data_IF_835047702047
#
_entry.id   IF_835047702047
#
_cell.length_a   1.000
_cell.length_b   1.000
_cell.length_c   1.000
_cell.angle_alpha   90.00
_cell.angle_beta   90.00
_cell.angle_gamma   90.00
#
_symmetry.space_group_name_H-M   'P 1'
#
loop_
_entity.id
_entity.type
_entity.pdbx_description
1 polymer ?
#
# COMPACT_ATOMS: atom_id res chain seq x y z
N UNK A 1 -32.90 -3.48 -59.65
CA UNK A 1 -31.85 -4.39 -60.45
C UNK A 1 -31.29 -4.97 -59.57
N UNK A 2 -32.02 -6.07 -58.51
CA UNK A 2 -32.11 -7.67 -58.39
C UNK A 2 -30.57 -7.90 -57.99
N UNK A 3 -30.12 -8.56 -57.60
CA UNK A 3 -31.10 -10.17 -56.74
C UNK A 3 -30.20 -10.38 -55.41
N UNK A 4 -30.94 -10.72 -54.12
CA UNK A 4 -30.96 -11.76 -53.57
C UNK A 4 -30.09 -13.19 -53.44
N UNK A 5 -29.88 -13.19 -52.04
CA UNK A 5 -29.74 -15.07 -51.75
C UNK A 5 -28.70 -15.60 -51.01
N UNK A 6 -27.97 -15.81 -50.00
CA UNK A 6 -28.38 -16.99 -49.43
C UNK A 6 -28.09 -16.88 -47.55
N UNK A 7 -29.02 -17.57 -47.22
CA UNK A 7 -29.21 -18.27 -45.66
C UNK A 7 -28.22 -19.52 -45.64
N UNK A 8 -27.32 -19.90 -44.81
CA UNK A 8 -26.80 -21.11 -44.11
C UNK A 8 -26.38 -21.05 -42.94
N UNK A 9 -27.48 -22.00 -42.21
CA UNK A 9 -27.52 -22.31 -40.81
C UNK A 9 -26.52 -23.19 -41.09
N UNK A 10 -25.86 -23.63 -39.65
CA UNK A 10 -25.55 -25.21 -38.93
C UNK A 10 -24.40 -24.14 -38.00
N UNK A 11 -24.04 -25.09 -36.87
CA UNK A 11 -24.72 -25.83 -36.20
C UNK A 11 -24.40 -26.02 -34.85
N UNK A 12 -25.66 -25.87 -33.65
CA UNK A 12 -25.13 -26.15 -32.28
C UNK A 12 -24.58 -27.15 -31.70
N UNK A 13 -23.58 -27.47 -31.23
CA UNK A 13 -23.05 -28.48 -30.55
C UNK A 13 -23.53 -28.48 -28.65
N UNK A 14 -24.79 -28.98 -28.33
CA UNK A 14 -24.92 -29.42 -27.13
C UNK A 14 -23.77 -30.45 -26.28
N UNK A 15 -23.61 -29.95 -24.96
CA UNK A 15 -22.71 -30.41 -24.05
C UNK A 15 -23.92 -31.62 -23.15
N UNK A 16 -23.59 -32.59 -23.57
CA UNK A 16 -24.47 -33.37 -22.77
C UNK A 16 -24.13 -33.66 -20.98
N UNK A 17 -24.77 -34.03 -20.45
CA UNK A 17 -24.39 -34.47 -18.99
C UNK A 17 -24.69 -35.48 -18.93
N UNK A 18 -23.68 -36.50 -18.31
CA UNK A 18 -23.73 -38.04 -18.13
C UNK A 18 -24.48 -38.32 -16.66
N UNK A 19 -25.91 -38.82 -16.40
CA UNK A 19 -26.30 -38.84 -15.02
C UNK A 19 -25.98 -40.62 -15.52
N UNK A 20 -25.43 -40.69 -14.38
CA UNK A 20 -25.29 -42.11 -13.67
C UNK A 20 -26.31 -42.33 -12.77
N UNK A 21 -26.82 -43.81 -13.10
CA UNK A 21 -28.11 -44.38 -12.78
C UNK A 21 -27.71 -45.26 -11.41
N UNK A 22 -28.63 -44.82 -10.68
CA UNK A 22 -28.28 -45.42 -9.01
C UNK A 22 -29.14 -46.91 -9.42
N UNK A 23 -29.12 -47.91 -9.30
CA UNK A 23 -30.09 -49.13 -9.06
C UNK A 23 -30.54 -49.50 -8.12
N UNK A 24 -31.89 -49.84 -7.97
CA UNK A 24 -32.41 -50.28 -6.59
C UNK A 24 -31.83 -51.32 -6.19
N UNK A 25 -31.44 -51.43 -5.06
CA UNK A 25 -32.23 -53.16 -4.55
C UNK A 25 -33.12 -52.75 -3.74
N UNK A 26 -34.13 -54.35 -3.76
CA UNK A 26 -35.20 -54.19 -2.47
C UNK A 26 -34.85 -54.78 -1.40
N UNK A 27 -35.70 -54.54 -0.67
CA UNK A 27 -36.02 -54.79 0.66
C UNK A 27 -35.95 -56.49 0.96
N UNK A 28 -35.37 -56.84 1.91
CA UNK A 28 -35.63 -58.52 2.39
C UNK A 28 -35.89 -58.09 3.87
N UNK A 29 -36.77 -58.25 4.13
CA UNK A 29 -37.66 -58.50 5.47
C UNK A 29 -37.35 -59.69 6.13
N UNK A 30 -36.92 -59.66 7.28
CA UNK A 30 -36.78 -60.10 8.56
C UNK A 30 -36.88 -59.61 9.45
N UNK A 31 -37.31 -60.16 10.96
CA UNK A 31 -38.19 -59.32 11.70
C UNK A 31 -36.91 -59.49 13.01
N UNK A 32 -36.53 -57.82 13.32
CA UNK A 32 -35.83 -58.24 14.76
C UNK A 32 -35.12 -56.39 14.72
N UNK A 33 -35.31 -56.24 15.89
CA UNK A 33 -35.13 -54.59 16.88
C UNK A 33 -34.12 -53.99 16.07
N UNK A 34 -34.44 -52.93 15.08
CA UNK A 34 -33.38 -51.98 14.71
C UNK A 34 -32.80 -51.23 15.82
N UNK A 35 -32.09 -51.24 16.25
CA UNK A 35 -31.14 -50.29 17.30
C UNK A 35 -30.12 -49.36 15.63
N UNK A 36 -30.75 -48.30 15.68
CA UNK A 36 -30.23 -47.38 14.62
C UNK A 36 -28.86 -46.41 15.56
N UNK A 37 -27.66 -47.07 14.62
CA UNK A 37 -26.32 -46.14 15.36
C UNK A 37 -26.58 -44.76 14.71
N UNK A 38 -27.13 -43.95 14.96
CA UNK A 38 -25.99 -42.83 14.41
C UNK A 38 -25.03 -42.33 14.77
N UNK A 39 -23.97 -43.07 13.75
CA UNK A 39 -22.44 -42.27 13.69
C UNK A 39 -22.32 -41.03 13.16
N UNK A 40 -22.50 -40.40 14.22
CA UNK A 40 -21.95 -38.63 14.10
C UNK A 40 -20.29 -38.80 13.22
N UNK A 41 -19.96 -38.65 12.29
CA UNK A 41 -18.95 -38.57 11.77
C UNK A 41 -18.92 -36.90 12.33
N UNK A 42 -18.14 -36.49 13.05
CA UNK A 42 -17.38 -35.27 13.37
C UNK A 42 -16.32 -35.63 12.33
N UNK A 43 -16.28 -34.30 11.05
CA UNK A 43 -15.53 -33.82 10.22
C UNK A 43 -14.21 -33.01 11.68
N UNK A 44 -13.44 -33.08 11.50
CA UNK A 44 -12.41 -31.84 11.91
C UNK A 44 -12.76 -30.44 11.02
N UNK A 45 -14.32 -29.59 11.35
CA UNK A 45 -13.77 -28.58 10.90
C UNK A 45 -12.16 -27.78 11.03
N UNK A 46 -11.32 -27.92 9.75
CA UNK A 46 -10.42 -27.54 9.40
C UNK A 46 -10.69 -25.58 9.63
N UNK A 47 -10.05 -25.11 10.72
CA UNK A 47 -10.04 -23.83 10.72
C UNK A 47 -9.60 -23.39 9.26
N UNK A 48 -10.48 -22.78 8.39
CA UNK A 48 -9.87 -21.87 7.60
C UNK A 48 -9.29 -20.95 7.60
N UNK A 49 -7.73 -21.56 6.91
CA UNK A 49 -6.65 -20.02 7.38
C UNK A 49 -7.40 -19.23 6.62
N UNK A 50 -7.80 -18.09 7.07
CA UNK A 50 -7.90 -16.62 6.69
C UNK A 50 -6.25 -16.53 6.17
N UNK A 51 -6.67 -16.44 4.94
CA UNK A 51 -5.60 -15.57 3.73
C UNK A 51 -4.93 -14.57 4.60
N UNK A 52 -3.75 -14.80 4.84
CA UNK A 52 -2.89 -13.44 5.59
C UNK A 52 -2.83 -12.38 4.88
N UNK A 53 -3.41 -11.61 5.68
CA UNK A 53 -3.58 -10.44 5.35
C UNK A 53 -2.22 -9.59 5.14
N UNK A 54 -1.58 -8.95 4.24
CA UNK A 54 -0.47 -8.57 3.85
C UNK A 54 -0.71 -7.34 3.50
N UNK A 55 0.32 -6.51 4.29
CA UNK A 55 0.89 -5.26 3.76
C UNK A 55 1.77 -4.87 3.23
N UNK A 56 1.87 -5.75 1.91
CA UNK A 56 3.51 -5.99 1.25
C UNK A 56 3.95 -4.90 0.63
N UNK A 57 3.67 -3.73 0.61
CA UNK A 57 4.28 -2.48 -0.23
C UNK A 57 4.13 -1.02 0.93
N UNK A 58 4.59 -0.27 0.15
CA UNK A 58 4.15 1.20 0.52
C UNK A 58 2.64 1.72 0.64
N UNK A 59 1.86 2.20 1.70
CA UNK A 59 0.13 2.24 1.55
C UNK A 59 -0.59 0.46 1.32
N UNK A 60 0.08 -0.32 1.71
CA UNK A 60 -0.74 -1.96 1.68
C UNK A 60 -0.95 -2.11 0.23
N UNK A 61 -1.62 -1.21 -0.75
CA UNK A 61 -1.68 -1.88 -2.20
C UNK A 61 -1.56 -1.19 -3.29
N UNK A 62 -1.89 -1.42 -4.31
CA UNK A 62 -1.61 -0.72 -6.34
C UNK A 62 -2.10 0.10 -6.09
N UNK A 63 -3.09 0.82 -5.70
CA UNK A 63 -3.99 2.13 -5.80
C UNK A 63 -3.75 2.84 -4.47
N UNK A 64 -2.29 2.56 -3.59
CA UNK A 64 -2.21 3.04 -2.57
C UNK A 64 -2.94 3.84 -1.18
N UNK A 65 -4.48 3.21 -0.96
CA UNK A 65 -5.34 3.76 -0.51
C UNK A 65 -5.28 3.48 1.23
N UNK A 66 -3.97 3.05 1.63
CA UNK A 66 -3.57 2.86 3.35
C UNK A 66 -4.42 2.64 3.85
N UNK A 67 -5.56 1.75 3.28
CA UNK A 67 -6.58 0.67 3.63
C UNK A 67 -6.31 -0.44 4.06
N UNK A 68 -6.10 -0.81 5.25
CA UNK A 68 -6.15 -2.85 5.83
C UNK A 68 -7.87 -3.14 6.27
N UNK A 69 -8.21 -4.51 5.88
CA UNK A 69 -9.05 -5.30 6.30
C UNK A 69 -8.69 -5.99 8.02
N UNK A 70 -7.25 -5.49 8.38
CA UNK A 70 -7.15 -6.41 8.96
C UNK A 70 -8.00 -5.99 10.73
N UNK A 71 -8.35 -6.97 11.39
CA UNK A 71 -8.93 -6.61 12.75
C UNK A 71 -7.77 -6.75 13.94
N UNK A 72 -7.82 -5.21 14.14
CA UNK A 72 -6.95 -4.30 14.49
C UNK A 72 -7.63 -3.95 16.10
N UNK A 73 -6.75 -4.79 17.32
CA UNK A 73 -7.95 -5.00 18.99
C UNK A 73 -8.13 -3.32 18.71
N UNK A 74 -9.08 -3.05 20.29
CA UNK A 74 -9.77 -2.10 20.45
C UNK A 74 -8.77 -1.05 21.31
N UNK A 75 -8.28 -1.98 22.06
CA UNK A 75 -7.51 -1.34 23.05
C UNK A 75 -5.65 -1.87 22.55
N UNK A 76 -5.07 -0.82 21.90
CA UNK A 76 -3.80 -1.25 21.79
C UNK A 76 -2.80 -1.25 22.78
N UNK A 77 -1.72 -2.13 22.76
CA UNK A 77 -0.43 -2.20 23.93
C UNK A 77 0.71 -2.34 22.75
N UNK A 78 1.59 -1.77 23.60
CA UNK A 78 3.25 -2.33 23.01
C UNK A 78 3.39 -3.28 23.15
N UNK A 79 3.81 -4.57 22.13
CA UNK A 79 3.90 -6.01 21.79
C UNK A 79 5.74 -6.03 21.99
N UNK A 80 6.09 -5.29 21.20
CA UNK A 80 7.66 -5.30 21.26
C UNK A 80 8.47 -4.07 20.69
N UNK A 81 9.69 -3.83 20.74
CA UNK A 81 10.37 -2.47 19.80
C UNK A 81 11.23 -3.04 19.58
N UNK A 82 11.54 -2.95 18.76
CA UNK A 82 13.20 -3.05 17.69
C UNK A 82 14.09 -2.09 18.10
N UNK A 83 15.18 -1.83 17.97
CA UNK A 83 16.15 -0.98 17.94
C UNK A 83 17.36 -1.17 17.10
N UNK A 84 16.94 0.06 15.91
CA UNK A 84 17.99 0.32 14.77
C UNK A 84 19.08 1.10 15.18
N UNK A 85 20.49 1.06 14.38
CA UNK A 85 21.57 2.08 14.70
C UNK A 85 21.54 3.46 14.11
N UNK A 86 20.13 3.45 12.83
CA UNK A 86 19.66 5.19 12.69
C UNK A 86 18.65 4.62 12.27
N UNK A 87 18.03 6.51 12.31
CA UNK A 87 16.81 6.78 12.09
C UNK A 87 15.91 5.49 11.01
N UNK A 88 14.45 4.93 11.72
CA UNK A 88 13.99 4.67 10.50
C UNK A 88 12.37 5.15 10.08
N UNK A 89 13.28 5.99 8.36
CA UNK A 89 12.19 6.62 7.76
C UNK A 89 11.46 5.96 7.06
N UNK A 90 11.40 4.95 6.17
CA UNK A 90 10.75 3.65 5.46
C UNK A 90 10.11 3.14 6.22
N UNK A 91 8.73 3.06 5.33
CA UNK A 91 7.79 2.75 6.12
C UNK A 91 7.70 0.82 6.46
N UNK A 92 6.81 0.36 7.19
CA UNK A 92 7.46 -0.89 7.17
C UNK A 92 6.57 -1.66 5.84
N UNK A 93 6.42 -3.09 5.61
CA UNK A 93 5.96 -3.86 4.64
C UNK A 93 5.89 -5.13 5.48
N UNK A 94 4.78 -5.69 5.75
CA UNK A 94 4.24 -7.12 6.62
C UNK A 94 4.07 -8.13 5.45
N UNK A 95 4.37 -9.15 5.48
CA UNK A 95 3.97 -10.43 5.12
C UNK A 95 4.23 -11.81 5.48
N UNK A 96 2.99 -12.40 5.82
CA UNK A 96 2.95 -13.52 6.48
C UNK A 96 3.31 -12.86 8.14
N UNK A 97 4.21 -13.70 8.30
CA UNK A 97 5.15 -13.54 9.94
C UNK A 97 6.25 -12.96 9.56
N UNK A 98 6.52 -11.87 9.22
CA UNK A 98 7.75 -11.03 8.42
C UNK A 98 7.62 -9.59 8.44
N UNK A 99 8.12 -9.16 8.85
CA UNK A 99 8.43 -7.41 9.03
C UNK A 99 9.37 -7.12 7.99
N UNK A 100 9.54 -6.40 6.95
CA UNK A 100 10.64 -5.67 6.54
C UNK A 100 10.52 -3.99 6.44
N UNK A 101 11.86 -3.67 6.68
CA UNK A 101 12.07 -2.31 7.23
C UNK A 101 13.10 -1.84 6.54
N UNK A 102 13.49 -0.73 5.99
CA UNK A 102 14.81 0.15 5.63
C UNK A 102 14.84 0.89 6.79
N UNK A 103 16.26 1.05 6.96
CA UNK A 103 17.11 2.33 7.88
C UNK A 103 17.82 3.35 7.13
N UNK A 104 17.89 5.12 8.16
CA UNK A 104 18.87 5.59 7.43
C UNK A 104 20.65 4.88 7.44
N UNK A 105 20.90 4.16 8.50
CA UNK A 105 22.20 3.47 8.24
C UNK A 105 22.04 2.48 6.58
N UNK A 106 21.53 1.99 5.90
CA UNK A 106 21.28 1.77 4.67
C UNK A 106 20.96 -0.03 5.12
N UNK A 107 20.55 -0.37 6.08
CA UNK A 107 19.90 -1.72 6.19
C UNK A 107 18.97 -2.10 6.37
N UNK A 108 18.14 -2.50 5.26
CA UNK A 108 17.06 -3.97 4.51
C UNK A 108 17.20 -4.62 5.87
N UNK A 109 16.42 -4.94 7.19
CA UNK A 109 16.29 -5.63 8.33
C UNK A 109 14.64 -6.29 8.20
N UNK A 110 14.52 -7.97 7.99
CA UNK A 110 13.48 -8.59 8.39
C UNK A 110 13.09 -8.94 10.18
N UNK A 111 12.43 -8.85 10.38
CA UNK A 111 12.31 -9.19 11.60
C UNK A 111 10.96 -9.84 11.70
N UNK A 112 10.92 -10.98 12.90
CA UNK A 112 9.58 -11.79 13.28
C UNK A 112 8.27 -10.46 13.73
N UNK A 113 7.07 -10.74 13.18
CA UNK A 113 6.03 -9.97 13.49
C UNK A 113 5.60 -10.40 14.89
N UNK A 114 5.54 -11.13 15.31
CA UNK A 114 5.09 -11.37 16.40
C UNK A 114 5.97 -11.38 18.31
N UNK A 115 6.99 -10.82 17.74
CA UNK A 115 8.33 -10.95 18.49
C UNK A 115 9.65 -10.10 19.08
N UNK A 116 9.57 -9.41 17.49
CA UNK A 116 10.36 -8.39 16.60
C UNK A 116 11.90 -9.03 16.52
N UNK A 117 11.73 -10.19 17.16
CA UNK A 117 13.34 -10.92 16.60
C UNK A 117 13.91 -10.52 15.31
N UNK A 118 15.15 -10.12 15.11
CA UNK A 118 15.83 -10.27 13.51
C UNK A 118 15.79 -11.46 13.15
N UNK A 119 15.48 -11.66 11.83
CA UNK A 119 15.54 -12.73 11.01
C UNK A 119 16.64 -12.50 10.17
N UNK A 120 17.37 -11.65 9.67
CA UNK A 120 18.23 -11.27 8.99
C UNK A 120 18.57 -9.73 8.02
N UNK A 121 19.32 -9.12 8.22
CA UNK A 121 19.72 -7.97 7.91
C UNK A 121 20.67 -7.88 6.40
N UNK A 122 20.32 -7.20 5.53
CA UNK A 122 21.27 -6.63 4.23
C UNK A 122 21.64 -5.53 4.18
N UNK A 123 22.72 -5.14 3.51
CA UNK A 123 23.58 -4.30 3.72
C UNK A 123 23.64 -3.63 2.12
N UNK A 124 22.68 -2.72 1.95
CA UNK A 124 22.16 -1.74 0.87
C UNK A 124 23.88 -1.22 0.28
N UNK A 125 24.76 -0.22 1.14
CA UNK A 125 25.54 0.21 1.06
C UNK A 125 25.51 1.46 0.97
N UNK A 126 24.32 2.12 0.78
CA UNK A 126 24.06 3.49 1.08
C UNK A 126 22.45 3.61 2.06
N UNK A 127 22.27 5.17 2.99
CA UNK A 127 21.49 4.88 3.60
C UNK A 127 19.86 4.41 3.11
N UNK A 128 18.94 3.78 3.11
CA UNK A 128 17.60 3.86 3.21
C UNK A 128 16.90 4.89 3.91
N UNK A 129 16.13 5.97 3.25
CA UNK A 129 15.53 6.91 3.71
C UNK A 129 14.11 6.88 3.50
N UNK A 130 13.47 7.68 2.85
CA UNK A 130 11.67 6.99 2.66
C UNK A 130 11.57 5.93 1.59
N UNK A 131 12.02 5.30 0.87
CA UNK A 131 11.92 4.56 -0.05
C UNK A 131 11.43 3.55 1.29
N UNK A 132 10.40 2.45 0.98
CA UNK A 132 9.45 1.80 1.86
C UNK A 132 9.79 0.12 1.36
N UNK A 133 10.08 -0.74 1.35
CA UNK A 133 10.26 -2.38 0.43
C UNK A 133 8.61 -2.79 0.36
N UNK A 134 9.06 -3.69 -0.77
CA UNK A 134 8.04 -4.21 -1.63
C UNK A 134 8.49 -5.54 -1.46
N UNK A 135 7.26 -6.62 -1.40
CA UNK A 135 7.46 -7.79 -1.42
C UNK A 135 6.87 -8.31 -2.50
N UNK A 136 7.21 -9.14 -3.33
CA UNK A 136 6.83 -9.96 -4.78
C UNK A 136 7.00 -11.74 -4.77
N UNK A 137 6.71 -12.50 -4.80
CA UNK A 137 7.35 -13.61 -5.48
C UNK A 137 8.78 -13.92 -4.54
N UNK A 138 8.70 -13.84 -3.21
CA UNK A 138 9.83 -14.36 -2.60
C UNK A 138 11.27 -13.08 -2.85
N UNK A 139 10.81 -12.33 -3.13
CA UNK A 139 11.99 -11.00 -3.07
C UNK A 139 11.13 -9.73 -2.71
N UNK A 140 11.97 -9.10 -1.78
CA UNK A 140 12.02 -7.86 -1.63
C UNK A 140 12.86 -6.85 -2.26
N UNK A 141 12.15 -5.93 -2.36
CA UNK A 141 12.65 -4.83 -3.29
C UNK A 141 12.50 -3.31 -2.62
N UNK A 142 13.74 -2.72 -2.66
CA UNK A 142 14.16 -1.69 -1.94
C UNK A 142 14.87 -0.38 -2.71
N UNK A 143 14.84 0.66 -2.67
CA UNK A 143 15.69 1.81 -3.00
C UNK A 143 16.15 2.80 -1.86
N UNK A 144 17.74 3.04 -2.19
CA UNK A 144 18.73 3.44 -1.41
C UNK A 144 18.55 5.21 -2.07
N UNK A 145 19.33 5.84 -1.19
CA UNK A 145 19.77 6.95 -1.65
C UNK A 145 20.97 7.70 -2.47
N UNK A 146 21.55 6.13 -2.48
CA UNK A 146 22.43 6.11 -3.96
C UNK A 146 22.23 6.03 -5.07
N UNK A 147 20.52 5.49 -5.07
CA UNK A 147 20.16 5.27 -6.43
C UNK A 147 20.19 4.19 -6.93
N UNK A 148 21.02 2.89 -6.17
CA UNK A 148 20.75 1.70 -6.27
C UNK A 148 18.74 1.03 -5.72
N UNK A 149 18.70 0.26 -6.82
CA UNK A 149 17.14 -0.61 -6.37
C UNK A 149 18.36 -1.55 -6.26
N UNK A 150 17.65 -2.53 -5.09
CA UNK A 150 17.84 -3.66 -4.91
C UNK A 150 16.57 -4.95 -4.58
N UNK A 151 16.83 -5.94 -5.18
CA UNK A 151 16.36 -7.39 -4.87
C UNK A 151 16.79 -8.13 -3.97
N UNK A 152 16.11 -8.33 -2.89
CA UNK A 152 16.95 -9.35 -2.16
C UNK A 152 15.62 -10.75 -1.29
N UNK A 153 16.16 -11.63 -1.27
CA UNK A 153 15.73 -13.20 -0.67
C UNK A 153 14.92 -12.57 0.61
N UNK A 154 13.62 -12.29 0.50
CA UNK A 154 12.96 -12.66 1.86
C UNK A 154 12.92 -13.61 2.57
N UNK A 155 13.77 -14.70 2.58
CA UNK A 155 13.69 -15.86 3.56
C UNK A 155 15.09 -15.58 4.30
N UNK A 156 16.45 -15.00 3.41
CA UNK A 156 17.66 -15.23 4.20
C UNK A 156 18.51 -13.70 3.94
N UNK A 157 17.64 -13.10 3.18
CA UNK A 157 18.22 -11.55 2.99
C UNK A 157 19.67 -11.80 1.71
N UNK A 158 19.93 -12.53 1.18
CA UNK A 158 20.49 -12.84 0.25
C UNK A 158 20.50 -11.67 -0.86
N UNK A 159 21.50 -11.11 -1.53
CA UNK A 159 20.94 -10.52 -2.95
C UNK A 159 20.81 -11.36 -3.91
N UNK A 160 19.52 -11.06 -4.71
CA UNK A 160 19.25 -11.71 -5.95
C UNK A 160 20.14 -10.67 -7.06
N UNK A 161 20.04 -9.36 -6.98
CA UNK A 161 20.48 -8.40 -7.69
C UNK A 161 20.84 -7.24 -7.14
N UNK A 162 20.94 -6.26 -8.12
CA UNK A 162 21.12 -4.53 -7.71
C UNK A 162 21.76 -3.94 -8.92
N UNK A 163 20.66 -2.61 -9.26
CA UNK A 163 21.13 -1.50 -10.49
C UNK A 163 20.78 -0.48 -10.29
N UNK A 164 21.91 0.64 -10.70
CA UNK A 164 22.08 1.59 -10.32
C UNK A 164 20.52 2.35 -11.52
N UNK A 165 19.61 3.09 -10.65
CA UNK A 165 18.58 3.84 -11.88
C UNK A 165 18.77 5.39 -11.41
N UNK A 166 20.02 5.82 -11.90
CA UNK A 166 20.23 7.66 -12.13
C UNK A 166 21.02 8.11 -10.51
N UNK A 167 19.71 9.02 -10.03
CA UNK A 167 19.79 9.95 -8.62
C UNK A 167 19.25 9.10 -7.46
N UNK A 168 19.28 9.97 -6.06
CA UNK A 168 18.71 9.57 -5.44
C UNK A 168 17.37 8.39 -5.32
N UNK A 169 17.16 7.48 -4.59
CA UNK A 169 15.63 6.91 -4.80
C UNK A 169 14.89 7.18 -3.40
N UNK A 170 14.36 8.20 -3.18
CA UNK A 170 13.27 7.93 -1.88
C UNK A 170 11.90 7.48 -2.69
N UNK A 171 11.13 7.40 -3.88
CA UNK A 171 9.76 6.59 -4.25
C UNK A 171 10.75 5.23 -3.84
N UNK A 172 9.05 4.57 -3.37
CA UNK A 172 9.03 2.91 -2.85
C UNK A 172 8.49 2.47 -4.02
N UNK A 173 9.24 1.18 -4.21
CA UNK A 173 9.17 0.12 -5.53
C UNK A 173 7.42 0.01 -5.28
N UNK A 174 6.75 -0.72 -6.60
CA UNK A 174 5.73 -0.78 -6.73
C UNK A 174 5.52 -2.02 -7.89
N UNK A 175 5.41 -3.33 -7.53
CA UNK A 175 5.55 -4.70 -8.07
C UNK A 175 4.24 -4.74 -8.91
N UNK A 176 4.19 -4.77 -9.81
CA UNK A 176 3.23 -5.54 -11.22
C UNK A 176 3.45 -6.19 -11.57
N UNK A 177 3.00 -7.51 -11.73
CA UNK A 177 2.97 -8.37 -12.31
C UNK A 177 5.03 -8.67 -12.73
N UNK A 178 5.36 -8.76 -13.40
CA UNK A 178 6.83 -8.85 -13.93
C UNK A 178 7.82 -7.72 -13.79
N UNK A 179 7.09 -6.42 -13.21
CA UNK A 179 7.54 -5.52 -13.40
C UNK A 179 7.30 -4.25 -11.77
N UNK A 180 8.42 -3.80 -11.89
CA UNK A 180 8.81 -2.69 -10.30
C UNK A 180 8.86 -1.09 -11.77
N UNK A 181 7.85 -0.43 -10.73
CA UNK A 181 7.75 1.08 -11.33
C UNK A 181 8.52 1.87 -9.90
N UNK A 182 9.35 2.47 -10.13
CA UNK A 182 10.22 3.56 -8.80
C UNK A 182 10.72 4.70 -9.70
N UNK A 183 10.48 5.87 -8.69
CA UNK A 183 10.68 7.22 -8.90
C UNK A 183 12.06 7.62 -8.91
N UNK A 184 12.85 8.05 -9.33
CA UNK A 184 14.26 8.91 -8.84
C UNK A 184 14.31 10.06 -9.42
N UNK A 185 15.12 10.76 -8.62
CA UNK A 185 15.64 12.29 -8.56
C UNK A 185 16.56 12.31 -9.59
N UNK A 186 17.09 11.69 -10.62
CA UNK A 186 17.00 12.03 -12.15
C UNK A 186 16.21 12.03 -12.71
N UNK A 187 14.91 12.64 -12.48
CA UNK A 187 13.84 12.57 -13.15
C UNK A 187 13.11 11.92 -13.84
N UNK A 188 13.33 10.82 -13.53
CA UNK A 188 12.91 9.52 -14.51
C UNK A 188 11.93 8.71 -13.17
N UNK A 189 10.45 8.06 -14.12
CA UNK A 189 9.70 7.13 -13.65
C UNK A 189 10.85 5.86 -14.02
N UNK A 190 10.84 4.68 -13.73
CA UNK A 190 11.90 3.56 -13.98
C UNK A 190 10.77 2.35 -13.85
N UNK A 191 10.54 1.58 -14.84
CA UNK A 191 10.16 0.46 -15.32
C UNK A 191 11.41 -0.84 -15.18
N UNK A 192 11.18 -1.65 -14.36
CA UNK A 192 12.65 -2.68 -14.08
C UNK A 192 11.80 -3.54 -14.15
N UNK A 193 12.76 -5.03 -14.67
CA UNK A 193 12.34 -6.38 -14.27
C UNK A 193 12.59 -6.84 -13.22
N UNK A 194 11.75 -7.53 -12.01
CA UNK A 194 11.27 -8.29 -11.46
C UNK A 194 12.70 -9.19 -11.18
N UNK A 195 12.75 -9.84 -11.97
CA UNK A 195 14.18 -10.90 -12.51
C UNK A 195 15.55 -10.61 -12.34
N UNK A 196 16.19 -9.95 -13.05
CA UNK A 196 17.15 -8.92 -13.30
C UNK A 196 17.36 -8.07 -12.90
N UNK A 197 16.99 -7.03 -12.73
CA UNK A 197 16.95 -5.64 -12.87
C UNK A 197 17.28 -4.53 -14.05
N UNK A 198 17.04 -5.50 -15.02
CA UNK A 198 16.89 -4.56 -16.30
C UNK A 198 16.26 -3.93 -16.61
N UNK A 199 16.01 -2.44 -16.74
CA UNK A 199 15.49 -1.34 -17.68
C UNK A 199 14.67 -1.79 -18.42
N UNK A 200 13.58 -2.01 -18.18
CA UNK A 200 12.56 -2.53 -19.51
C UNK A 200 12.17 -0.97 -20.53
N UNK A 201 11.96 0.27 -19.33
CA UNK A 201 11.84 1.59 -20.01
C UNK A 201 11.87 2.36 -19.12
N UNK A 202 12.31 3.59 -19.25
CA UNK A 202 12.01 4.88 -18.08
C UNK A 202 11.23 6.04 -19.23
N UNK A 203 10.49 7.05 -18.44
CA UNK A 203 9.77 8.44 -18.49
C UNK A 203 10.47 9.30 -17.90
N UNK A 204 10.84 10.17 -18.82
CA UNK A 204 11.35 11.67 -18.19
C UNK A 204 10.29 12.41 -17.92
N UNK A 205 10.37 13.14 -16.68
CA UNK A 205 9.73 14.36 -16.33
C UNK A 205 10.67 15.57 -16.38
N UNK A 206 10.15 16.63 -15.74
CA UNK A 206 11.06 17.79 -15.91
C UNK A 206 10.97 18.31 -14.43
N UNK A 207 10.89 17.52 -13.57
CA UNK A 207 11.77 17.47 -11.86
C UNK A 207 11.97 16.16 -11.33
N UNK A 208 12.73 16.21 -9.92
CA UNK A 208 12.39 14.75 -9.28
C UNK A 208 11.21 13.67 -9.37
N UNK A 209 11.12 12.67 -9.56
CA UNK A 209 9.97 11.76 -9.38
C UNK A 209 10.61 11.45 -7.70
N UNK A 210 9.27 12.29 -6.71
CA UNK A 210 9.58 11.63 -5.40
C UNK A 210 8.45 10.44 -5.14
N UNK A 211 7.34 11.16 -5.63
CA UNK A 211 6.07 10.45 -5.33
C UNK A 211 6.33 8.69 -5.37
N UNK A 212 5.61 8.03 -5.01
CA UNK A 212 5.52 6.73 -5.40
C UNK A 212 4.38 6.07 -6.11
N UNK A 213 4.35 5.53 -7.09
CA UNK A 213 3.19 5.40 -8.66
C UNK A 213 2.01 4.56 -7.96
N UNK A 214 1.08 5.46 -7.91
CA UNK A 214 -0.24 4.18 -7.71
C UNK A 214 -0.50 4.00 -8.99
N UNK A 215 -1.22 2.54 -8.81
CA UNK A 215 -1.38 1.54 -9.86
C UNK A 215 -3.09 1.25 -9.82
N UNK A 216 -3.77 1.70 -11.12
CA UNK A 216 -5.10 0.94 -11.43
C UNK A 216 -5.01 0.88 -13.29
N UNK A 217 -5.67 -0.41 -13.44
CA UNK A 217 -6.07 -0.09 -15.25
C UNK A 217 -5.12 -0.58 -16.12
N UNK A 218 -3.90 -1.25 -15.55
CA UNK A 218 -2.24 -0.95 -16.50
C UNK A 218 -1.89 0.21 -16.65
N UNK A 219 -2.44 1.06 -15.65
CA UNK A 219 -1.58 2.24 -15.87
C UNK A 219 -1.05 2.88 -14.55
N UNK A 220 0.43 3.52 -14.05
CA UNK A 220 1.12 4.09 -13.36
C UNK A 220 0.82 5.62 -12.99
N UNK A 221 -0.12 6.24 -11.95
CA UNK A 221 -0.22 7.78 -11.70
C UNK A 221 0.85 7.85 -11.06
N UNK A 222 0.99 9.03 -11.29
CA UNK A 222 2.52 9.88 -10.45
C UNK A 222 1.95 11.29 -10.52
N UNK A 223 2.72 11.89 -9.09
CA UNK A 223 2.02 13.29 -9.09
C UNK A 223 4.11 13.36 -8.98
N UNK A 224 4.22 14.92 -9.70
CA UNK A 224 5.64 14.91 -9.67
C UNK A 224 5.93 16.43 -9.01
N UNK A 225 7.54 16.16 -8.92
CA UNK A 225 8.32 17.92 -8.25
C UNK A 225 8.04 18.61 -9.73
N UNK A 226 7.31 18.58 -10.78
CA UNK A 226 6.97 19.31 -12.08
C UNK A 226 5.97 20.01 -12.20
N UNK A 227 5.26 19.45 -11.00
CA UNK A 227 3.36 20.35 -10.74
C UNK A 227 2.63 19.29 -11.97
N UNK A 228 2.52 18.45 -12.36
CA UNK A 228 2.35 17.46 -13.29
C UNK A 228 1.87 16.33 -12.97
N UNK A 229 0.48 15.93 -12.33
CA UNK A 229 -0.09 14.24 -12.14
C UNK A 229 0.01 13.93 -13.49
N UNK A 230 0.56 12.79 -14.09
CA UNK A 230 0.21 11.87 -15.18
C UNK A 230 -0.01 10.39 -14.91
N UNK A 231 -0.72 10.09 -15.91
CA UNK A 231 -1.03 8.44 -15.94
C UNK A 231 -0.26 8.10 -17.79
N UNK A 232 0.67 7.06 -17.47
CA UNK A 232 1.75 6.17 -17.94
C UNK A 232 1.29 4.74 -17.94
N UNK A 233 1.41 4.87 -19.27
CA UNK A 233 1.21 2.87 -19.78
C UNK A 233 2.06 2.06 -19.18
N UNK A 234 2.24 1.23 -18.06
CA UNK A 234 3.01 0.39 -17.72
C UNK A 234 3.56 -0.88 -18.61
N UNK A 235 2.82 -0.87 -19.92
CA UNK A 235 3.29 -2.03 -21.05
C UNK A 235 4.39 -1.46 -21.54
N UNK A 236 4.62 0.15 -22.17
CA UNK A 236 5.64 0.78 -22.85
C UNK A 236 5.47 2.33 -22.50
N UNK A 237 5.63 2.78 -21.49
CA UNK A 237 6.39 3.59 -20.50
C UNK A 237 5.31 4.96 -21.19
N UNK A 238 4.37 5.18 -22.32
CA UNK A 238 4.20 6.17 -22.97
C UNK A 238 3.07 6.92 -22.27
N UNK A 239 2.65 8.35 -21.50
CA UNK A 239 2.19 9.11 -21.48
C UNK A 239 0.60 9.09 -22.22
N UNK A 240 -0.18 8.89 -21.08
CA UNK A 240 -1.52 8.18 -21.71
C UNK A 240 -2.36 10.04 -21.94
N UNK A 241 -2.29 10.74 -20.27
CA UNK A 241 -2.83 11.80 -20.16
C UNK A 241 -1.91 12.57 -19.07
N UNK A 242 -2.06 13.71 -18.74
CA UNK A 242 -1.46 14.50 -17.57
C UNK A 242 -2.38 15.42 -17.17
N UNK A 243 -2.40 16.22 -16.29
CA UNK A 243 -3.26 17.09 -15.54
C UNK A 243 -1.70 18.29 -14.76
N UNK A 244 -2.02 19.71 -15.14
CA UNK A 244 -1.70 20.43 -14.13
C UNK A 244 -1.95 20.46 -13.01
N UNK A 245 -1.21 20.15 -11.72
CA UNK A 245 -1.63 20.22 -10.33
C UNK A 245 -1.69 22.10 -9.77
N UNK A 246 -0.36 22.85 -10.62
CA UNK A 246 -0.73 24.29 -10.35
C UNK A 246 0.73 24.10 -8.93
N UNK A 247 1.17 23.25 -9.04
CA UNK A 247 1.90 23.02 -7.22
C UNK A 247 2.64 21.67 -7.81
N UNK A 248 4.00 21.77 -6.82
CA UNK A 248 4.91 20.43 -6.72
C UNK A 248 4.05 19.02 -5.75
N UNK A 249 4.51 18.00 -5.86
CA UNK A 249 4.13 17.62 -4.64
C UNK A 249 5.34 16.25 -4.36
N UNK A 250 5.83 16.31 -2.83
CA UNK A 250 6.09 14.88 -2.24
C UNK A 250 4.78 13.79 -2.63
N UNK A 251 4.03 13.77 -2.33
CA UNK A 251 2.68 13.06 -1.79
C UNK A 251 2.68 12.14 -2.63
N UNK A 252 2.27 10.68 -2.13
CA UNK A 252 2.09 10.31 -3.64
C UNK A 252 0.67 9.95 -3.91
N UNK A 253 0.17 9.68 -4.94
CA UNK A 253 -1.07 9.68 -5.60
C UNK A 253 -2.26 8.38 -4.74
N UNK A 254 -2.96 8.37 -3.71
CA UNK A 254 -4.51 7.44 -3.58
C UNK A 254 -5.28 7.35 -5.04
N UNK A 255 -5.48 6.04 -5.16
CA UNK A 255 -6.72 6.02 -6.10
C UNK A 255 -7.37 5.44 -5.51
N UNK A 256 -9.00 6.29 -5.99
CA UNK A 256 -10.34 5.03 -5.68
C UNK A 256 -11.37 5.72 -6.37
N UNK A 257 -12.13 5.19 -6.71
CA UNK A 257 -13.28 5.36 -7.67
C UNK A 257 -12.96 6.11 -9.04
N UNK A 258 -11.86 6.00 -9.74
CA UNK A 258 -12.04 6.99 -10.71
C UNK A 258 -11.22 8.79 -10.47
N UNK A 259 -10.97 8.31 -9.11
CA UNK A 259 -10.16 9.66 -8.56
C UNK A 259 -8.90 9.36 -7.87
N UNK A 260 -7.84 10.70 -8.17
CA UNK A 260 -6.88 10.29 -7.57
C UNK A 260 -6.71 11.56 -6.70
N UNK A 261 -6.08 11.37 -5.18
CA UNK A 261 -6.01 12.04 -4.01
C UNK A 261 -4.42 12.20 -3.88
N UNK A 262 -4.42 13.72 -3.38
CA UNK A 262 -3.27 13.83 -2.70
C UNK A 262 -3.23 15.47 -2.61
N UNK A 263 -1.85 15.76 -1.63
CA UNK A 263 -1.40 16.71 -0.49
C UNK A 263 -0.22 17.35 -2.04
N UNK A 264 -0.39 19.03 -1.99
CA UNK A 264 0.91 19.57 -2.70
C UNK A 264 1.57 20.62 -1.74
N UNK A 265 2.63 21.37 -2.36
CA UNK A 265 3.41 22.10 -1.33
C UNK A 265 2.75 23.67 -1.37
N UNK A 266 1.77 23.88 -2.18
CA UNK A 266 1.46 25.11 -2.57
C UNK A 266 -0.34 24.79 -1.16
N UNK A 267 -0.18 24.28 0.03
CA UNK A 267 -1.21 24.11 0.85
C UNK A 267 -2.44 23.43 0.46
N UNK A 268 -2.70 22.87 -0.63
CA UNK A 268 -3.81 22.42 -1.34
C UNK A 268 -4.09 20.99 -1.61
N UNK A 269 -4.81 20.34 -1.33
CA UNK A 269 -5.43 18.66 -1.10
C UNK A 269 -6.18 18.53 -2.44
N UNK A 270 -6.17 18.36 -3.87
CA UNK A 270 -6.21 17.88 -4.88
C UNK A 270 -7.28 16.26 -4.94
N UNK A 271 -8.64 16.23 -5.65
CA UNK A 271 -9.13 15.48 -6.39
C UNK A 271 -9.13 15.46 -7.89
N UNK A 272 -8.44 14.33 -8.17
CA UNK A 272 -8.30 14.31 -10.06
C UNK A 272 -8.68 13.38 -9.95
N UNK A 273 -10.02 13.98 -11.17
CA UNK A 273 -11.14 13.11 -12.23
C UNK A 273 -10.05 12.47 -12.82
N UNK A 274 -10.04 10.93 -13.12
CA UNK A 274 -9.03 10.28 -14.02
C UNK A 274 -9.89 9.93 -15.23
N UNK A 275 -11.14 10.06 -15.30
CA UNK A 275 -12.04 10.12 -16.54
C UNK A 275 -11.86 11.24 -17.27
N UNK A 276 -12.54 12.60 -16.29
CA UNK A 276 -12.26 14.01 -17.52
C UNK A 276 -11.10 13.74 -16.94
N UNK A 277 -9.87 13.44 -16.69
CA UNK A 277 -8.80 14.46 -16.70
C UNK A 277 -8.03 15.54 -16.22
N UNK A 278 -8.87 16.27 -15.22
CA UNK A 278 -8.58 17.72 -14.47
C UNK A 278 -8.88 17.36 -13.61
N UNK A 279 -8.28 18.48 -12.53
CA UNK A 279 -8.71 18.53 -11.32
C UNK A 279 -10.48 18.81 -11.15
N UNK A 280 -11.23 18.08 -10.19
CA UNK A 280 -12.08 18.17 -9.89
C UNK A 280 -12.21 18.99 -8.81
N UNK A 281 -11.82 19.16 -7.55
CA UNK A 281 -12.13 19.97 -6.39
C UNK A 281 -10.61 20.65 -6.20
N UNK A 282 -10.18 21.06 -5.33
CA UNK A 282 -9.63 21.62 -4.36
C UNK A 282 -9.78 22.11 -2.97
N UNK A 283 -8.83 21.99 -2.12
CA UNK A 283 -9.34 21.97 -0.75
C UNK A 283 -8.02 22.79 -0.24
N UNK A 284 -8.10 24.01 0.77
CA UNK A 284 -7.02 24.31 1.63
C UNK A 284 -7.53 24.74 2.77
N UNK A 285 -6.80 24.95 4.09
CA UNK A 285 -7.68 24.95 5.09
C UNK A 285 -7.48 26.20 5.40
N UNK A 286 -8.52 26.99 5.86
CA UNK A 286 -9.23 28.54 5.78
C UNK A 286 -7.99 29.33 6.51
N UNK A 287 -7.30 28.85 7.32
CA UNK A 287 -6.90 29.63 8.65
C UNK A 287 -5.42 29.23 7.97
N UNK A 288 -4.90 27.81 7.73
CA UNK A 288 -3.75 27.38 7.89
C UNK A 288 -2.75 27.00 6.76
N UNK A 289 -2.00 27.62 5.74
CA UNK A 289 -1.98 27.51 4.52
C UNK A 289 -0.01 26.82 4.70
N UNK A 290 -0.25 25.96 4.91
CA UNK A 290 1.03 24.81 5.21
C UNK A 290 1.09 23.43 3.99
N UNK A 291 2.11 23.25 3.50
CA UNK A 291 2.19 21.90 2.34
C UNK A 291 1.66 20.66 3.20
N UNK A 292 1.08 20.20 2.43
CA UNK A 292 0.81 18.49 2.70
C UNK A 292 1.65 17.85 1.84
N UNK A 293 2.57 17.26 2.84
CA UNK A 293 3.76 15.84 2.56
C UNK A 293 3.30 14.71 2.82
N UNK A 294 2.50 14.34 3.34
CA UNK A 294 1.78 13.16 3.47
C UNK A 294 0.61 12.96 2.65
N UNK A 295 0.95 11.08 2.57
CA UNK A 295 0.22 10.73 1.15
C UNK A 295 -1.37 10.75 1.34
N UNK A 296 -2.39 10.80 0.64
CA UNK A 296 -3.76 10.12 1.59
C UNK A 296 -3.82 8.78 2.00
N UNK A 297 -4.52 8.57 2.70
CA UNK A 297 -5.76 7.76 2.89
C UNK A 297 -7.18 7.98 2.69
N UNK A 298 -7.46 6.60 1.52
CA UNK A 298 -8.77 7.00 0.85
C UNK A 298 -9.43 5.54 1.37
N UNK A 299 -10.75 5.74 1.99
CA UNK A 299 -11.75 4.70 2.02
C UNK A 299 -13.24 5.13 1.30
N UNK A 300 -14.05 4.62 1.83
CA UNK A 300 -15.43 4.87 0.52
C UNK A 300 -16.43 6.08 1.00
N UNK A 301 -15.99 6.32 2.16
CA UNK A 301 -16.31 8.11 2.93
C UNK A 301 -15.31 8.86 3.15
N UNK A 302 -14.34 8.71 3.18
CA UNK A 302 -13.39 9.56 3.71
C UNK A 302 -11.96 9.98 2.97
N UNK A 303 -11.14 10.87 2.79
CA UNK A 303 -9.94 11.27 2.34
C UNK A 303 -9.04 11.72 3.64
N UNK A 304 -7.98 11.18 4.23
CA UNK A 304 -7.69 11.67 5.15
C UNK A 304 -5.83 11.51 5.21
N UNK A 305 -5.63 12.69 5.36
CA UNK A 305 -4.08 13.19 5.60
C UNK A 305 -3.62 14.13 6.64
N UNK A 306 -2.18 14.18 6.96
CA UNK A 306 -1.42 14.71 7.36
C UNK A 306 -0.64 16.20 7.00
N UNK A 307 -0.95 17.04 7.84
CA UNK A 307 -0.29 18.42 7.32
C UNK A 307 0.89 18.55 7.83
N UNK A 308 1.36 19.80 7.66
CA UNK A 308 2.55 20.63 8.15
C UNK A 308 2.08 21.82 8.82
N UNK A 309 1.07 22.30 8.69
CA UNK A 309 -0.20 22.89 9.60
C UNK A 309 -0.56 22.05 11.44
N UNK A 310 0.54 21.12 11.37
CA UNK A 310 -0.10 20.28 12.53
C UNK A 310 -1.35 19.57 12.56
N UNK A 311 -2.02 19.84 11.85
CA UNK A 311 -3.38 18.41 11.82
C UNK A 311 -3.17 17.07 11.20
N UNK A 312 -4.05 16.48 11.18
CA UNK A 312 -4.27 15.65 10.67
C UNK A 312 -5.86 16.26 10.24
N UNK A 313 -6.26 15.80 8.52
CA UNK A 313 -7.38 16.30 7.99
C UNK A 313 -8.12 15.14 7.20
N UNK A 314 -9.57 15.40 7.80
CA UNK A 314 -10.84 14.19 7.26
C UNK A 314 -11.40 15.10 6.72
N UNK A 315 -11.59 14.43 5.11
CA UNK A 315 -12.06 15.16 3.85
C UNK A 315 -13.28 13.99 3.58
N UNK A 316 -14.23 14.71 3.00
CA UNK A 316 -15.25 13.80 2.52
C UNK A 316 -15.10 13.56 0.90
N UNK A 317 -15.54 12.42 -0.18
CA UNK A 317 -14.54 12.53 -0.97
C UNK A 317 -14.83 13.48 -2.81
N UNK A 318 -15.75 14.54 -1.91
CA UNK A 318 -15.51 15.81 -2.67
C UNK A 318 -15.01 16.94 -1.89
N UNK A 319 -13.90 17.03 -1.36
CA UNK A 319 -13.14 18.15 -1.04
C UNK A 319 -13.65 18.48 0.29
N UNK A 320 -14.82 18.30 1.06
CA UNK A 320 -14.96 19.12 1.85
C UNK A 320 -14.24 18.97 3.17
N UNK A 321 -14.32 19.37 3.82
CA UNK A 321 -13.63 19.53 5.30
C UNK A 321 -15.04 19.00 6.28
N UNK A 322 -14.38 17.53 6.47
CA UNK A 322 -15.43 17.13 7.83
C UNK A 322 -15.12 16.88 9.36
N UNK A 323 -13.53 16.77 9.71
CA UNK A 323 -13.46 17.13 10.70
C UNK A 323 -11.89 17.48 10.38
N UNK A 324 -10.72 17.84 12.05
CA UNK A 324 -9.62 17.88 12.03
C UNK A 324 -8.96 17.81 13.26
N UNK A 325 -7.95 16.78 13.05
CA UNK A 325 -7.64 16.87 14.70
C UNK A 325 -6.19 17.52 14.50
N UNK A 326 -6.01 18.41 15.69
CA UNK A 326 -4.66 18.85 16.02
C UNK A 326 -3.59 18.12 16.83
N UNK A 327 -1.94 18.37 16.37
CA UNK A 327 -0.72 17.78 17.19
C UNK A 327 -0.76 18.79 17.45
N UNK A 328 1.08 18.25 18.00
CA UNK A 328 1.77 19.45 18.59
C UNK A 328 2.95 19.86 17.78
N UNK A 329 3.47 18.83 16.42
CA UNK A 329 3.93 19.66 14.96
C UNK A 329 3.53 18.82 14.00
N UNK A 330 4.73 19.33 13.27
CA UNK A 330 3.67 18.92 11.69
C UNK A 330 3.45 17.62 11.60
N UNK A 331 2.70 16.78 10.79
CA UNK A 331 2.36 15.61 10.71
C UNK A 331 2.96 15.06 8.81
N UNK A 332 3.92 14.10 9.08
CA UNK A 332 4.41 14.13 7.54
C UNK A 332 4.51 12.65 7.37
N UNK A 333 4.28 11.91 8.39
CA UNK A 333 3.22 10.26 8.32
C UNK A 333 1.91 9.94 7.63
N UNK A 334 2.11 9.17 6.78
CA UNK A 334 1.06 9.33 5.61
C UNK A 334 0.02 7.97 6.28
N UNK A 335 -1.31 8.85 6.99
CA UNK A 335 -2.31 7.95 7.83
C UNK A 335 -2.39 6.28 7.41
N UNK A 336 -3.03 5.47 8.06
CA UNK A 336 -3.36 4.11 7.43
C UNK A 336 -4.92 4.39 8.42
N UNK A 337 -5.83 3.28 7.89
CA UNK A 337 -7.00 3.20 8.30
C UNK A 337 -7.35 1.68 8.52
N UNK A 338 -8.19 1.06 9.18
CA UNK A 338 -8.60 -0.10 9.67
C UNK A 338 -9.26 0.19 10.84
N UNK A 339 -10.58 -0.74 10.63
CA UNK A 339 -12.06 -1.13 11.50
C UNK A 339 -12.42 0.74 11.44
N UNK A 340 -12.40 1.82 11.32
CA UNK A 340 -12.78 2.39 11.06
C UNK A 340 -12.52 4.07 12.27
N UNK A 341 -10.82 2.95 12.03
CA UNK A 341 -9.87 3.91 12.92
C UNK A 341 -8.62 4.63 11.62
N UNK A 342 -8.04 5.75 12.14
CA UNK A 342 -6.79 6.31 11.91
C UNK A 342 -5.79 6.21 12.68
N UNK A 343 -4.48 5.68 12.12
CA UNK A 343 -3.42 5.53 12.80
C UNK A 343 -2.28 6.51 12.15
N UNK A 344 -1.84 7.60 12.31
CA UNK A 344 -1.04 8.35 12.06
C UNK A 344 0.18 8.52 13.02
N UNK A 345 1.50 8.66 12.54
CA UNK A 345 2.68 9.37 13.64
C UNK A 345 2.66 10.91 13.06
N UNK A 346 3.31 11.55 14.30
CA UNK A 346 3.37 13.02 13.98
C UNK A 346 4.90 13.20 14.34
N UNK A 347 5.81 14.29 13.86
CA UNK A 347 7.05 14.85 14.42
C UNK A 347 6.97 15.75 16.20
N UNK A 348 5.42 15.74 16.92
CA UNK A 348 5.75 15.42 17.99
C UNK A 348 5.50 14.76 18.83
N UNK A 349 6.58 13.40 18.38
CA UNK A 349 6.64 12.04 19.30
C UNK A 349 5.76 11.41 19.59
N UNK A 350 4.35 11.43 18.82
CA UNK A 350 3.25 10.88 19.11
C UNK A 350 2.59 9.58 18.12
N UNK A 351 2.05 8.73 18.67
CA UNK A 351 1.19 8.23 17.50
C UNK A 351 -0.20 8.00 17.80
N UNK A 352 -1.21 8.28 17.24
CA UNK A 352 -2.36 8.65 17.26
C UNK A 352 -3.57 7.75 16.62
N UNK A 353 -4.39 7.61 16.97
CA UNK A 353 -5.54 6.79 17.08
C UNK A 353 -6.79 7.42 17.00
N UNK A 354 -7.27 7.84 15.70
CA UNK A 354 -8.00 8.79 15.68
C UNK A 354 -9.72 7.86 15.19
N UNK A 355 -10.83 8.26 15.25
CA UNK A 355 -12.29 8.02 14.94
C UNK A 355 -11.87 8.51 13.39
N UNK A 356 -12.22 7.35 12.48
CA UNK A 356 -12.46 8.11 11.09
C UNK A 356 -13.77 8.96 10.91
N UNK A 357 -14.68 8.69 11.52
CA UNK A 357 -16.00 9.76 11.01
C UNK A 357 -16.22 11.21 12.14
N UNK A 358 -15.18 11.31 12.94
CA UNK A 358 -15.18 12.24 13.16
C UNK A 358 -14.18 13.05 14.02
N UNK A 359 -12.62 12.30 13.72
CA UNK A 359 -11.65 12.83 14.13
C UNK A 359 -11.37 12.56 15.79
N UNK A 360 -12.03 12.07 16.49
CA UNK A 360 -12.50 12.15 18.35
C UNK A 360 -10.47 11.13 18.81
N UNK A 361 -10.23 11.95 19.29
CA UNK A 361 -8.69 11.13 19.94
C UNK A 361 -9.42 9.61 20.25
N UNK A 362 -8.76 8.16 19.70
CA UNK A 362 -9.31 7.34 20.72
C UNK A 362 -8.17 6.75 21.73
N UNK A 363 -6.70 7.13 20.89
CA UNK A 363 -5.82 6.35 21.83
C UNK A 363 -4.75 7.05 21.44
N UNK A 364 -3.67 7.25 22.42
CA UNK A 364 -1.86 7.60 21.87
C UNK A 364 -0.78 7.13 22.35
N UNK A 365 0.03 6.93 22.00
CA UNK A 365 1.17 6.70 22.23
C UNK A 365 2.88 7.85 22.54
N UNK A 366 3.46 7.84 23.39
CA UNK A 366 4.34 9.20 22.77
C UNK A 366 5.74 7.59 22.85
N UNK A 367 6.00 7.97 22.06
CA UNK A 367 7.80 7.72 21.61
C UNK A 367 8.50 7.95 22.03
N UNK A 368 8.38 9.40 22.21
CA UNK A 368 9.53 10.72 22.95
C UNK A 368 10.45 10.97 21.19
N UNK A 369 10.13 10.53 20.10
CA UNK A 369 11.14 10.96 19.24
C UNK A 369 9.79 11.10 18.18
N UNK A 370 10.47 11.72 16.81
CA UNK A 370 9.31 12.10 15.50
C UNK A 370 8.93 11.06 15.01
N UNK A 371 8.26 10.80 14.54
CA UNK A 371 7.15 9.96 13.51
C UNK A 371 6.60 10.27 12.30
N UNK A 372 8.12 9.62 11.44
CA UNK A 372 7.82 10.42 9.96
C UNK A 372 7.41 9.38 9.78
N UNK A 373 7.75 8.04 9.55
CA UNK A 373 7.33 7.02 9.03
C UNK A 373 5.68 6.71 9.22
N UNK A 374 5.41 6.33 7.72
CA UNK A 374 4.05 5.38 8.08
C UNK A 374 3.37 4.31 8.45
N UNK A 375 2.43 4.07 9.15
CA UNK A 375 2.23 2.65 9.65
C UNK A 375 1.72 1.72 8.75
N UNK A 376 2.31 0.80 9.00
CA UNK A 376 2.22 -0.52 8.15
C UNK A 376 0.69 -1.50 8.80
N UNK A 377 -0.17 -2.11 8.64
CA UNK A 377 -1.22 -2.32 9.28
C UNK A 377 -1.40 -4.22 8.65
N UNK A 378 -1.56 -5.31 9.14
CA UNK A 378 -1.52 -6.29 9.19
C UNK A 378 -1.65 -7.25 10.01
N UNK A 379 -2.21 -8.46 10.39
CA UNK A 379 -2.58 -9.76 11.44
C UNK A 379 -3.05 -9.30 12.49
N UNK A 380 -3.63 -8.15 12.72
CA UNK A 380 -4.31 -7.22 14.16
C UNK A 380 -3.05 -6.51 14.70
N UNK A 381 -1.66 -6.46 13.54
CA UNK A 381 -0.80 -5.66 14.36
C UNK A 381 -0.68 -4.54 13.30
N UNK A 382 -0.16 -3.40 14.39
CA UNK A 382 0.64 -2.30 13.55
C UNK A 382 2.28 -1.95 13.74
N UNK A 383 2.86 -1.68 12.65
CA UNK A 383 4.38 -1.80 12.82
C UNK A 383 4.72 -0.09 12.69
N UNK A 384 5.47 0.77 13.18
CA UNK A 384 5.59 1.98 12.50
C UNK A 384 6.91 2.31 13.36
N UNK A 385 7.91 3.17 12.40
CA UNK A 385 9.65 3.57 12.85
C UNK A 385 9.69 4.87 13.58
N UNK A 386 10.29 5.14 14.06
CA UNK A 386 10.77 6.81 14.29
C UNK A 386 12.25 6.98 14.27
N UNK A 387 12.56 8.22 14.11
CA UNK A 387 13.34 9.06 14.05
C UNK A 387 14.67 8.85 14.85
N UNK A 388 14.74 8.03 15.75
CA UNK A 388 15.85 7.32 17.17
C UNK A 388 15.62 5.98 16.51
N UNK A 389 15.54 5.66 15.77
CA UNK A 389 16.04 4.23 15.54
C UNK A 389 14.86 3.42 16.14
N UNK A 390 14.07 3.44 16.44
CA UNK A 390 13.21 2.36 17.24
C UNK A 390 12.20 2.24 16.22
N UNK A 391 11.48 1.19 16.45
CA UNK A 391 10.70 0.25 15.41
C UNK A 391 9.64 -0.56 16.14
N UNK A 392 8.47 0.18 16.57
CA UNK A 392 7.50 -0.41 17.51
C UNK A 392 6.39 -1.24 16.72
N UNK A 393 5.81 -1.91 17.41
CA UNK A 393 4.70 -2.98 17.35
C UNK A 393 3.77 -3.20 18.44
N UNK A 394 2.29 -2.48 17.72
CA UNK A 394 1.44 -2.61 18.61
C UNK A 394 -0.02 -3.44 18.27
N UNK A 395 -0.87 -4.26 19.27
CA UNK A 395 -1.20 -4.75 18.96
C UNK A 395 -2.80 -5.15 19.90
#
# INVERSE_FOLDING_TARGET
MGLLTSVSRKGAKALRFFSKRISSFAPLRLGGIFLTFVFLLTFPVHAQDTPAENWAQFRGNHQLTGVSLSNVPATLKPLWTYQADDAIESSAAIVGSTVFVGTAKGELVALNLDNGSVYWKYDAGNPIGESSPAYSDGAVFIGDLGGMLHAVNARDGKRFWSVKLGSEIKSSPVVYGDRILIGSYDEHLYCVSTRNGSVIWKFKTNGPVHSTPGIASGLAFIAGCDEVFRAIRISDGKEVFNVSSGAYTGASPALRAGMAYYGTFDNEVLGVSLEKKEVAWRYEHPQRKFPFYSSAAVTASRVVLGGRDKLVHGLSLNGKAAWTFATRARVESSPAIAGGRVYVGSNDGRFYVLSLTNGAKLWEFNAGAPLSASPAIANGKIVIGSQDGRLYCFG
#
